data_IF_084712330104
#
_entry.id   IF_084712330104
#
_cell.length_a   1.000
_cell.length_b   1.000
_cell.length_c   1.000
_cell.angle_alpha   90.00
_cell.angle_beta   90.00
_cell.angle_gamma   90.00
#
_symmetry.space_group_name_H-M   'P 1'
#
loop_
_entity.id
_entity.type
_entity.pdbx_description
1 polymer ?
#
# COMPACT_ATOMS: atom_id res chain seq x y z
N UNK A 1 14.76 21.45 -9.61
CA UNK A 1 13.17 22.35 -9.91
C UNK A 1 13.53 23.50 -8.48
N UNK A 2 13.03 24.70 -8.74
CA UNK A 2 13.04 25.61 -7.71
C UNK A 2 11.98 26.61 -7.86
N UNK A 3 10.88 26.70 -6.66
CA UNK A 3 9.69 27.02 -6.42
C UNK A 3 9.89 28.72 -5.98
N UNK A 4 11.20 29.16 -5.65
CA UNK A 4 10.82 30.14 -5.17
C UNK A 4 10.80 31.59 -6.39
N UNK A 5 9.55 32.61 -6.52
CA UNK A 5 9.21 33.34 -7.22
C UNK A 5 8.08 33.23 -8.47
N UNK A 6 7.85 31.81 -8.29
CA UNK A 6 7.10 31.02 -9.18
C UNK A 6 5.42 30.69 -9.00
N UNK A 7 5.13 30.75 -9.90
CA UNK A 7 3.84 30.83 -9.84
C UNK A 7 3.35 28.85 -10.06
N UNK A 8 2.83 28.51 -8.70
CA UNK A 8 2.45 26.97 -9.05
C UNK A 8 0.92 26.59 -8.95
N UNK A 9 0.34 25.86 -10.09
CA UNK A 9 -1.18 25.37 -9.50
C UNK A 9 -0.75 23.63 -9.26
N UNK A 10 -1.79 23.47 -7.89
CA UNK A 10 -1.63 22.42 -7.08
C UNK A 10 -2.81 21.73 -7.39
N UNK A 11 -3.02 20.75 -8.43
CA UNK A 11 -4.34 19.71 -8.93
C UNK A 11 -4.67 19.02 -7.81
N UNK A 12 -6.16 19.37 -7.82
CA UNK A 12 -6.88 18.48 -6.61
C UNK A 12 -6.77 18.53 -5.09
N UNK A 13 -7.83 18.83 -4.55
CA UNK A 13 -8.03 18.79 -3.10
C UNK A 13 -8.27 17.82 -2.17
N UNK A 14 -7.88 16.99 -2.48
CA UNK A 14 -7.45 15.73 -1.89
C UNK A 14 -6.04 16.18 -0.67
N UNK A 15 -5.66 15.40 0.13
CA UNK A 15 -5.09 15.14 1.35
C UNK A 15 -3.61 15.63 0.34
N UNK A 16 -2.97 14.82 -0.57
CA UNK A 16 -1.64 15.44 -0.76
C UNK A 16 -1.74 17.10 -1.41
N UNK A 17 -2.82 17.22 -2.12
CA UNK A 17 -2.84 18.61 -2.67
C UNK A 17 -2.65 19.56 -1.67
N UNK A 18 -3.66 19.57 -0.48
CA UNK A 18 -3.69 20.13 0.51
C UNK A 18 -2.53 20.10 1.20
N UNK A 19 -1.49 18.63 1.23
CA UNK A 19 -0.53 18.81 1.86
C UNK A 19 0.36 19.80 0.93
N UNK A 20 0.88 19.47 -0.62
CA UNK A 20 1.19 20.33 -1.14
C UNK A 20 1.01 21.76 -0.94
N UNK A 21 0.04 22.57 -1.07
CA UNK A 21 -0.28 23.88 -0.83
C UNK A 21 0.34 24.33 0.01
N UNK A 22 -0.16 24.03 1.38
CA UNK A 22 0.46 24.21 2.44
C UNK A 22 1.78 23.90 2.88
N UNK A 23 2.93 23.39 2.04
CA UNK A 23 4.33 23.27 2.20
C UNK A 23 4.32 24.73 1.07
N UNK A 24 4.32 25.03 -0.11
CA UNK A 24 4.08 25.57 -1.26
C UNK A 24 3.85 27.03 -1.00
N UNK A 25 3.21 27.19 -0.01
CA UNK A 25 2.50 28.87 0.29
C UNK A 25 3.38 29.82 0.66
N UNK A 26 4.29 29.05 1.36
CA UNK A 26 5.43 30.24 2.45
C UNK A 26 6.30 30.29 1.58
N UNK A 27 6.50 29.63 0.28
CA UNK A 27 7.71 29.17 -0.70
C UNK A 27 7.35 30.26 -2.28
N UNK A 28 6.45 30.16 -2.73
CA UNK A 28 5.78 30.60 -4.43
C UNK A 28 4.70 31.34 -3.59
N UNK A 29 4.02 31.49 -5.09
CA UNK A 29 2.61 31.90 -5.10
C UNK A 29 1.57 30.96 -6.10
N UNK A 30 0.78 30.50 -4.87
CA UNK A 30 -0.16 28.99 -5.04
C UNK A 30 -1.58 29.53 -5.30
N UNK A 31 -2.02 28.78 -6.25
CA UNK A 31 -3.33 28.55 -6.61
C UNK A 31 -3.67 26.70 -6.35
N UNK A 32 -4.47 26.60 -5.37
CA UNK A 32 -5.15 25.42 -5.30
C UNK A 32 -6.45 25.54 -5.87
N UNK A 33 -5.71 24.45 -6.67
CA UNK A 33 -7.48 23.81 -8.20
C UNK A 33 -8.09 22.57 -7.98
N UNK A 34 -9.28 22.30 -8.06
CA UNK A 34 -10.23 20.94 -8.25
C UNK A 34 -11.09 21.47 -9.36
N UNK A 35 -11.34 20.32 -10.10
CA UNK A 35 -11.93 20.44 -11.75
C UNK A 35 -13.48 20.35 -10.89
N UNK A 36 -13.62 20.02 -9.79
CA UNK A 36 -15.24 20.15 -9.36
C UNK A 36 -15.63 21.57 -8.73
N UNK A 37 -16.80 21.98 -9.78
CA UNK A 37 -17.66 23.67 -9.63
C UNK A 37 -18.27 23.39 -8.51
N UNK A 38 -18.91 22.43 -7.88
CA UNK A 38 -19.53 21.87 -6.78
C UNK A 38 -18.50 22.00 -5.55
N UNK A 39 -17.40 21.92 -5.49
CA UNK A 39 -16.88 21.86 -4.23
C UNK A 39 -16.93 23.36 -3.37
N UNK A 40 -17.27 23.02 -2.38
CA UNK A 40 -17.40 23.54 -1.22
C UNK A 40 -15.74 24.23 -0.48
N UNK A 41 -15.49 25.79 -1.00
CA UNK A 41 -14.25 26.26 -0.91
C UNK A 41 -14.06 26.92 0.26
N UNK A 42 -14.75 26.54 1.59
CA UNK A 42 -14.93 26.99 2.82
C UNK A 42 -14.35 25.72 3.83
N UNK A 43 -14.91 24.50 2.88
CA UNK A 43 -14.68 23.37 3.38
C UNK A 43 -12.87 22.52 3.09
N UNK A 44 -12.20 22.79 2.29
CA UNK A 44 -11.29 22.83 1.64
C UNK A 44 -10.68 24.26 2.64
N UNK A 45 -10.61 25.48 2.84
CA UNK A 45 -9.83 26.69 3.50
C UNK A 45 -10.04 25.72 4.90
N UNK A 46 -10.94 25.21 5.11
CA UNK A 46 -11.06 24.72 6.98
C UNK A 46 -10.09 23.95 7.49
N UNK A 47 -9.19 23.07 6.34
CA UNK A 47 -8.36 22.28 6.15
C UNK A 47 -6.65 22.60 6.04
N UNK A 48 -6.37 24.31 5.45
CA UNK A 48 -5.71 24.80 5.09
C UNK A 48 -4.59 26.05 6.31
N UNK A 49 -3.87 26.35 6.83
CA UNK A 49 -3.48 27.36 8.00
C UNK A 49 -4.18 28.61 8.22
N UNK A 50 -4.98 28.58 9.24
CA UNK A 50 -5.43 29.77 9.11
C UNK A 50 -4.75 31.33 8.45
N UNK A 51 -3.32 31.34 8.15
CA UNK A 51 -2.08 32.01 7.73
C UNK A 51 -2.03 32.30 6.01
N UNK A 52 -2.96 31.10 5.17
CA UNK A 52 -2.96 30.87 4.12
C UNK A 52 -3.16 31.80 3.20
N UNK A 53 -2.59 31.80 2.02
CA UNK A 53 -2.30 33.39 1.24
C UNK A 53 -2.56 32.72 -0.59
N UNK A 54 -2.49 31.42 -0.39
CA UNK A 54 -2.74 31.03 -1.63
C UNK A 54 -3.89 31.22 -2.32
N UNK A 55 -4.55 31.34 -3.37
CA UNK A 55 -5.72 31.04 -3.96
C UNK A 55 -6.74 29.81 -4.19
N UNK A 56 -7.82 29.81 -4.15
CA UNK A 56 -8.78 28.39 -4.70
C UNK A 56 -9.38 28.59 -5.15
N UNK A 57 -9.43 27.66 -6.68
CA UNK A 57 -9.60 27.75 -8.32
C UNK A 57 -10.29 26.71 -8.61
N UNK A 58 -11.42 26.36 -8.81
CA UNK A 58 -12.72 25.70 -9.18
C UNK A 58 -13.14 25.08 -10.54
N UNK A 59 -13.67 24.54 -10.96
CA UNK A 59 -14.13 24.23 -12.56
C UNK A 59 -13.27 24.20 -13.51
N UNK A 60 -13.39 24.50 -14.64
CA UNK A 60 -12.71 24.73 -15.69
C UNK A 60 -11.55 25.72 -15.53
N UNK A 61 -10.18 25.14 -16.07
CA UNK A 61 -8.62 26.43 -16.03
C UNK A 61 -9.24 27.17 -17.13
N UNK A 62 -8.85 28.59 -16.53
CA UNK A 62 -8.87 29.30 -17.50
C UNK A 62 -7.89 29.78 -18.43
N UNK A 63 -7.64 30.50 -19.73
CA UNK A 63 -6.30 30.62 -20.78
C UNK A 63 -5.68 31.08 -20.05
N UNK A 64 -5.59 32.35 -18.79
CA UNK A 64 -4.76 32.87 -17.99
C UNK A 64 -4.40 32.10 -17.24
N UNK A 65 -4.90 31.09 -16.17
CA UNK A 65 -4.14 30.44 -15.43
C UNK A 65 -3.63 29.49 -15.98
N UNK A 66 -3.62 28.69 -16.96
CA UNK A 66 -2.08 27.50 -17.93
C UNK A 66 -1.56 28.61 -18.14
N UNK A 67 -1.70 29.81 -18.69
CA UNK A 67 -0.36 30.38 -19.16
C UNK A 67 0.47 31.12 -18.43
N UNK A 68 -0.20 31.80 -16.95
CA UNK A 68 0.69 31.92 -15.72
C UNK A 68 1.28 30.73 -15.18
N UNK A 69 1.06 29.87 -15.30
CA UNK A 69 1.62 28.88 -14.30
C UNK A 69 3.17 28.43 -15.13
N UNK A 70 3.55 28.55 -13.93
CA UNK A 70 4.87 28.23 -14.23
C UNK A 70 5.39 26.52 -13.79
N UNK A 71 4.47 26.01 -13.15
CA UNK A 71 4.99 24.76 -12.16
C UNK A 71 3.54 24.26 -11.95
N UNK A 72 3.01 23.26 -12.50
CA UNK A 72 1.53 22.19 -12.02
C UNK A 72 2.09 21.15 -10.99
N UNK A 73 1.63 20.74 -9.68
CA UNK A 73 1.75 20.18 -8.78
C UNK A 73 0.52 18.98 -8.69
N UNK A 74 0.23 17.79 -9.50
CA UNK A 74 -0.39 17.00 -9.64
C UNK A 74 -0.38 16.26 -8.55
N UNK A 75 -1.68 16.04 -8.02
CA UNK A 75 -2.55 14.83 -6.60
C UNK A 75 -2.17 13.62 -7.71
N UNK A 76 -2.07 12.31 -7.26
CA UNK A 76 -1.79 11.03 -7.49
C UNK A 76 -3.61 10.67 -8.28
N UNK A 77 -4.65 11.14 -7.54
CA UNK A 77 -5.51 10.98 -8.06
C UNK A 77 -5.99 11.60 -9.81
N UNK A 78 -5.32 12.85 -10.18
CA UNK A 78 -5.37 13.19 -11.57
C UNK A 78 -4.77 12.45 -12.32
N UNK A 79 -5.52 12.10 -13.10
CA UNK A 79 -5.03 11.53 -14.60
C UNK A 79 -3.81 12.55 -15.33
N UNK A 80 -2.43 12.25 -15.77
CA UNK A 80 -1.23 13.12 -16.10
C UNK A 80 -2.03 13.37 -18.04
N UNK A 81 -2.50 12.76 -18.52
CA UNK A 81 -3.00 12.85 -20.09
C UNK A 81 -4.27 13.19 -19.33
N UNK A 82 -5.08 14.00 -18.75
CA UNK A 82 -6.19 14.75 -18.56
C UNK A 82 -5.55 15.90 -19.52
N UNK A 83 -6.92 16.93 -20.12
CA UNK A 83 -7.05 17.53 -20.48
C UNK A 83 -5.88 18.63 -20.32
N UNK A 84 -6.81 19.05 -18.80
CA UNK A 84 -5.69 20.19 -18.06
C UNK A 84 -4.35 20.06 -18.04
N UNK A 85 -3.91 18.71 -17.42
CA UNK A 85 -2.59 18.61 -17.50
C UNK A 85 -1.64 18.62 -18.97
N UNK A 86 -2.22 18.22 -19.82
CA UNK A 86 -1.71 18.81 -21.18
C UNK A 86 -2.14 20.09 -22.06
N UNK A 87 -2.89 20.84 -21.47
CA UNK A 87 -2.75 22.08 -21.85
C UNK A 87 -1.57 23.13 -20.96
N UNK A 88 -1.57 22.86 -19.54
CA UNK A 88 -0.45 23.18 -19.05
C UNK A 88 1.13 22.78 -19.34
N UNK A 89 1.30 21.51 -19.74
CA UNK A 89 2.82 21.14 -20.49
C UNK A 89 2.42 21.78 -21.61
N UNK A 90 1.55 22.05 -22.40
CA UNK A 90 1.39 22.62 -24.06
C UNK A 90 1.81 24.31 -23.94
N UNK A 91 1.52 24.57 -22.73
CA UNK A 91 1.96 26.03 -22.07
C UNK A 91 3.13 26.43 -21.57
N UNK A 92 3.99 25.47 -21.62
CA UNK A 92 5.53 25.07 -21.00
C UNK A 92 5.25 25.32 -19.49
N UNK A 93 4.33 24.51 -18.61
CA UNK A 93 4.57 24.24 -17.27
C UNK A 93 4.51 23.11 -16.84
N UNK A 94 6.05 23.72 -16.06
CA UNK A 94 6.92 22.05 -14.92
C UNK A 94 5.61 20.97 -14.69
N UNK A 95 5.34 19.67 -15.04
CA UNK A 95 4.34 18.69 -14.46
C UNK A 95 5.10 18.11 -13.35
N UNK A 96 4.56 18.18 -12.47
CA UNK A 96 5.23 17.42 -10.92
C UNK A 96 4.73 16.69 -10.05
N UNK A 97 4.58 16.42 -9.06
CA UNK A 97 3.81 15.42 -8.23
C UNK A 97 4.41 16.11 -6.96
N UNK A 98 3.16 15.54 -6.00
CA UNK A 98 3.44 15.68 -4.18
C UNK A 98 4.81 15.14 -3.99
N UNK A 99 5.23 13.61 -4.43
CA UNK A 99 6.62 12.89 -3.91
C UNK A 99 7.38 13.88 -4.34
N UNK A 100 7.65 13.74 -5.96
CA UNK A 100 8.60 14.80 -5.99
C UNK A 100 9.04 16.49 -5.16
N UNK A 101 7.93 16.92 -5.34
CA UNK A 101 7.84 18.08 -4.38
C UNK A 101 8.18 17.77 -2.45
N UNK A 102 7.67 17.00 -2.41
CA UNK A 102 8.27 16.60 -0.71
C UNK A 102 10.07 15.79 -0.77
N UNK A 103 9.96 15.24 -1.79
CA UNK A 103 11.63 14.71 -2.19
C UNK A 103 12.23 16.07 -2.10
N UNK A 104 12.08 16.78 -2.94
CA UNK A 104 13.51 17.80 -3.04
C UNK A 104 13.02 18.91 -1.84
N UNK A 105 12.43 18.72 -0.59
CA UNK A 105 12.39 19.67 0.31
C UNK A 105 12.88 18.77 1.56
N UNK A 106 13.25 17.67 1.03
CA UNK A 106 13.34 16.57 2.39
C UNK A 106 15.21 16.66 2.42
N UNK A 107 15.31 16.13 3.71
CA UNK A 107 16.69 15.35 4.02
C UNK A 107 17.03 14.26 4.10
N UNK A 108 18.53 13.77 4.39
CA UNK A 108 18.92 12.49 4.85
C UNK A 108 18.53 11.69 3.89
N UNK A 109 18.23 10.17 4.44
CA UNK A 109 18.16 8.98 3.00
C UNK A 109 17.11 8.52 3.44
N UNK A 110 17.04 8.10 2.35
CA UNK A 110 15.43 8.12 1.35
C UNK A 110 14.91 6.28 1.27
N UNK A 111 14.25 5.49 1.68
CA UNK A 111 13.84 3.99 1.26
C UNK A 111 12.46 4.17 0.62
N UNK A 112 12.21 3.58 -0.77
CA UNK A 112 11.10 3.83 -1.37
C UNK A 112 10.45 2.58 -1.32
N UNK A 113 9.25 2.46 -1.10
CA UNK A 113 8.60 0.66 -1.36
C UNK A 113 7.62 0.65 -2.41
N UNK A 114 7.03 0.29 -3.76
CA UNK A 114 6.23 -0.09 -4.53
C UNK A 114 6.13 -1.55 -4.96
N UNK A 115 5.12 -2.22 -5.45
CA UNK A 115 4.66 -3.20 -5.66
C UNK A 115 2.90 -3.12 -6.39
N UNK A 116 2.42 -4.04 -6.57
CA UNK A 116 1.20 -4.20 -6.59
C UNK A 116 0.59 -4.73 -5.32
N UNK A 117 1.07 -5.28 -4.85
CA UNK A 117 0.53 -5.89 -2.99
C UNK A 117 2.00 -5.31 -2.13
N UNK A 118 1.74 -6.08 -0.93
CA UNK A 118 2.65 -5.77 0.07
C UNK A 118 2.75 -4.48 0.84
N UNK A 119 2.98 -3.17 -0.27
CA UNK A 119 3.62 -2.05 -0.13
C UNK A 119 3.34 -1.63 1.56
N UNK A 120 1.68 -1.32 1.87
CA UNK A 120 1.62 -1.09 3.29
C UNK A 120 2.15 -2.14 4.50
N UNK A 121 2.26 -2.99 3.80
CA UNK A 121 3.04 -3.98 5.44
C UNK A 121 4.69 -4.03 5.14
N UNK A 122 4.65 -3.51 3.78
CA UNK A 122 6.51 -3.18 4.13
C UNK A 122 7.29 -2.45 3.97
N UNK A 123 6.04 -1.29 4.42
CA UNK A 123 6.63 0.62 4.14
C UNK A 123 6.38 -0.09 5.70
N UNK A 124 5.51 -0.28 6.87
CA UNK A 124 5.54 0.09 7.75
C UNK A 124 6.66 -1.08 8.74
N UNK A 125 6.61 -1.84 8.30
CA UNK A 125 7.77 -2.67 8.80
C UNK A 125 9.11 -2.42 8.43
N UNK A 126 9.33 -2.00 7.51
CA UNK A 126 11.03 -1.32 7.43
C UNK A 126 10.64 -0.11 8.42
N UNK A 127 9.75 0.95 8.37
CA UNK A 127 9.34 1.94 9.26
C UNK A 127 9.91 1.71 10.34
N UNK A 128 9.07 0.31 11.83
CA UNK A 128 9.42 0.15 12.73
C UNK A 128 11.07 -0.70 12.96
N UNK A 129 11.21 -1.00 11.75
CA UNK A 129 13.12 -1.44 11.81
C UNK A 129 14.18 -0.13 12.07
N UNK A 130 13.64 0.84 11.20
CA UNK A 130 14.75 2.40 11.08
C UNK A 130 14.31 3.28 12.41
N UNK A 131 13.06 2.66 13.22
CA UNK A 131 13.09 3.27 14.44
C UNK A 131 14.12 2.34 15.57
N UNK A 132 14.36 1.46 15.54
CA UNK A 132 15.62 0.79 16.26
C UNK A 132 16.90 1.40 16.20
N UNK A 133 16.93 2.12 14.64
CA UNK A 133 18.54 2.38 14.64
C UNK A 133 18.49 4.53 14.94
N UNK A 134 16.90 4.98 14.61
CA UNK A 134 17.19 6.17 14.40
C UNK A 134 16.23 6.68 14.65
N UNK A 135 15.99 7.95 15.99
CA UNK A 135 14.91 9.12 16.32
C UNK A 135 14.40 9.43 15.17
N UNK A 136 14.62 9.82 14.21
CA UNK A 136 14.14 10.68 13.46
C UNK A 136 14.16 9.52 12.05
N UNK A 137 12.58 9.35 11.94
CA UNK A 137 11.88 7.93 11.06
C UNK A 137 10.87 8.48 10.67
N UNK A 138 10.85 8.73 8.76
CA UNK A 138 9.04 9.26 8.73
C UNK A 138 8.59 8.57 7.73
N UNK A 139 7.39 7.38 7.95
CA UNK A 139 6.53 6.68 7.22
C UNK A 139 5.50 7.75 6.44
N UNK A 140 6.28 8.05 5.29
CA UNK A 140 5.27 8.94 4.57
C UNK A 140 4.91 8.31 3.45
N UNK A 141 3.85 8.83 1.91
CA UNK A 141 3.42 8.78 0.73
C UNK A 141 2.23 8.14 1.00
N UNK A 142 2.11 7.27 -0.24
CA UNK A 142 0.45 6.07 -0.43
C UNK A 142 -0.12 6.10 0.96
N UNK A 143 0.83 5.66 2.09
CA UNK A 143 0.07 5.34 2.95
C UNK A 143 -0.04 6.57 4.42
N UNK A 144 -0.85 6.92 4.88
CA UNK A 144 -1.39 7.96 6.02
C UNK A 144 -1.16 8.98 5.76
N UNK A 145 0.10 9.73 5.79
CA UNK A 145 0.99 10.82 5.68
C UNK A 145 1.38 11.14 4.38
N UNK A 146 0.74 12.51 3.54
CA UNK A 146 1.92 13.03 2.83
C UNK A 146 3.37 13.34 2.57
N UNK A 147 4.53 12.97 1.66
CA UNK A 147 5.36 13.08 1.99
C UNK A 147 5.58 14.70 2.22
N UNK A 148 4.85 15.36 1.79
CA UNK A 148 4.96 17.07 1.69
C UNK A 148 4.77 17.47 3.41
N UNK A 149 4.07 16.73 3.82
CA UNK A 149 3.59 17.39 5.27
C UNK A 149 5.00 16.94 6.56
N UNK A 150 5.73 16.12 6.08
CA UNK A 150 6.64 16.07 7.05
C UNK A 150 8.25 16.15 6.26
N UNK A 151 8.58 16.64 4.71
CA UNK A 151 9.78 16.67 4.68
C UNK A 151 10.84 17.69 4.76
N UNK A 152 9.99 19.38 5.56
CA UNK A 152 10.87 19.97 6.26
C UNK A 152 11.15 19.57 7.90
N UNK A 153 10.29 18.67 8.71
CA UNK A 153 11.15 18.26 9.41
C UNK A 153 12.00 17.25 9.36
N UNK A 154 13.15 16.89 8.36
CA UNK A 154 13.78 15.86 8.14
C UNK A 154 14.82 16.78 8.07
N UNK A 155 16.30 15.85 8.34
CA UNK A 155 17.32 16.30 8.48
C UNK A 155 18.25 15.38 8.25
N UNK A 156 19.78 15.79 7.91
CA UNK A 156 20.44 14.70 7.15
C UNK A 156 20.42 13.39 7.93
N UNK A 157 20.67 12.93 8.82
CA UNK A 157 20.64 12.22 9.87
C UNK A 157 18.95 11.50 10.05
N UNK A 158 17.48 11.97 9.26
CA UNK A 158 16.89 11.60 9.18
C UNK A 158 16.34 10.40 8.15
N UNK A 159 15.85 9.29 8.14
CA UNK A 159 15.28 8.26 7.18
C UNK A 159 13.65 8.34 6.83
N UNK A 160 13.85 8.43 5.85
CA UNK A 160 12.38 8.73 5.50
C UNK A 160 11.92 7.13 4.38
N UNK A 161 10.82 6.53 4.81
CA UNK A 161 10.53 5.47 4.26
C UNK A 161 9.13 5.71 3.71
N UNK A 162 9.06 5.43 2.15
CA UNK A 162 7.84 5.91 1.45
C UNK A 162 7.48 4.77 0.87
N UNK A 163 5.86 4.72 1.01
CA UNK A 163 5.04 3.95 0.04
C UNK A 163 5.09 4.73 -1.18
N UNK A 164 5.42 4.54 -2.41
CA UNK A 164 4.88 4.88 -3.70
C UNK A 164 4.10 4.20 -4.50
N UNK A 165 2.84 4.73 -4.90
CA UNK A 165 2.31 3.52 -5.74
C UNK A 165 2.46 4.32 -7.59
N UNK A 166 2.20 3.55 -8.70
CA UNK A 166 2.34 3.77 -9.66
C UNK A 166 2.20 4.91 -10.37
N UNK A 167 1.01 5.77 -9.98
CA UNK A 167 0.42 6.97 -10.29
C UNK A 167 1.89 8.03 -9.47
N UNK A 168 2.14 7.99 -8.23
CA UNK A 168 2.66 8.75 -8.31
C UNK A 168 3.99 8.96 -9.16
N UNK A 169 4.78 7.89 -9.32
CA UNK A 169 5.68 7.82 -10.05
C UNK A 169 5.78 8.52 -11.67
N UNK A 170 4.07 8.65 -12.09
CA UNK A 170 4.26 9.14 -13.12
C UNK A 170 4.49 10.50 -13.15
N UNK A 171 4.99 11.29 -12.34
CA UNK A 171 5.71 12.56 -12.24
C UNK A 171 6.75 12.89 -11.31
N UNK A 172 7.05 11.71 -11.17
CA UNK A 172 8.58 11.26 -10.16
C UNK A 172 10.36 12.03 -11.02
N UNK A 173 10.84 13.10 -11.46
CA UNK A 173 11.57 13.42 -12.11
C UNK A 173 12.95 13.18 -11.20
N UNK A 174 13.59 13.94 -10.31
CA UNK A 174 14.50 14.03 -9.59
C UNK A 174 14.39 12.84 -8.55
N UNK A 175 13.41 12.09 -8.50
CA UNK A 175 13.18 11.62 -6.97
C UNK A 175 14.56 10.26 -7.02
N UNK A 176 14.88 10.20 -5.79
CA UNK A 176 16.03 9.29 -6.05
C UNK A 176 16.25 8.40 -4.71
N UNK A 177 16.00 7.98 -4.51
CA UNK A 177 15.97 6.97 -2.88
C UNK A 177 17.24 6.28 -2.80
N UNK A 178 17.95 6.03 -1.54
CA UNK A 178 18.98 5.36 -1.04
C UNK A 178 19.04 3.86 -1.77
N UNK A 179 17.55 3.24 -1.38
CA UNK A 179 17.08 1.51 -1.25
C UNK A 179 15.54 2.16 -1.72
N UNK A 180 15.59 1.16 -2.75
CA UNK A 180 14.30 0.89 -3.66
C UNK A 180 13.46 -0.69 -3.53
N UNK A 181 12.38 -0.83 -3.68
CA UNK A 181 12.27 -2.10 -3.54
C UNK A 181 10.70 -2.06 -4.44
N UNK A 182 10.44 -3.20 -5.48
CA UNK A 182 9.27 -3.43 -6.10
C UNK A 182 8.98 -4.88 -5.61
N UNK A 183 7.85 -5.06 -4.80
CA UNK A 183 7.61 -6.43 -3.95
C UNK A 183 7.01 -7.24 -5.68
N UNK A 184 6.21 -6.41 -6.33
CA UNK A 184 5.41 -7.52 -6.91
C UNK A 184 4.88 -7.20 -8.32
N UNK A 185 4.57 -6.84 -9.43
CA UNK A 185 3.92 -7.26 -10.35
C UNK A 185 2.79 -8.12 -10.80
N UNK A 186 1.29 -7.23 -10.69
CA UNK A 186 0.30 -7.80 -11.38
C UNK A 186 -0.42 -6.93 -11.36
N UNK A 187 -1.45 -7.30 -12.42
CA UNK A 187 -2.64 -6.47 -13.49
C UNK A 187 -3.06 -5.84 -12.69
N UNK A 188 -3.79 -4.48 -12.06
CA UNK A 188 -4.18 -3.59 -11.61
C UNK A 188 -3.89 -2.25 -12.07
N UNK A 189 -4.86 -1.78 -11.86
CA UNK A 189 -5.04 0.14 -12.59
C UNK A 189 -4.73 0.15 -14.06
N UNK A 190 -5.33 -1.25 -14.10
CA UNK A 190 -5.29 -1.15 -16.30
C UNK A 190 -5.70 -0.01 -16.73
N UNK A 191 -7.51 0.71 -15.88
CA UNK A 191 -7.72 1.90 -16.09
C UNK A 191 -7.00 3.20 -16.61
N UNK A 192 -6.30 3.01 -16.07
CA UNK A 192 -5.15 4.55 -15.51
C UNK A 192 -3.76 4.58 -16.93
N UNK A 193 -3.15 3.10 -16.66
CA UNK A 193 -2.21 2.98 -17.25
C UNK A 193 -2.39 2.60 -18.78
N UNK A 194 -3.33 2.45 -19.22
CA UNK A 194 -4.07 1.79 -20.69
C UNK A 194 -3.26 0.13 -21.24
N UNK A 195 -1.95 -0.24 -20.57
CA UNK A 195 -1.33 -1.29 -20.79
C UNK A 195 -0.51 -1.90 -19.63
N UNK A 196 -0.19 -2.93 -19.42
CA UNK A 196 0.07 -3.64 -18.59
C UNK A 196 2.13 -3.50 -18.72
N UNK A 197 2.29 -3.09 -19.98
CA UNK A 197 3.97 -2.70 -20.08
C UNK A 197 4.01 -1.05 -19.45
N UNK A 198 3.10 -0.38 -19.54
CA UNK A 198 3.15 1.21 -19.23
C UNK A 198 3.11 0.72 -17.56
N UNK A 199 2.36 0.26 -16.98
CA UNK A 199 2.04 -0.35 -15.26
C UNK A 199 3.70 -0.74 -14.90
N UNK A 200 4.34 -1.70 -15.58
CA UNK A 200 5.47 -2.60 -15.08
C UNK A 200 6.75 -0.94 -15.42
N UNK A 201 6.49 -0.48 -16.48
CA UNK A 201 7.51 0.62 -16.45
C UNK A 201 7.25 1.66 -15.73
N UNK A 202 6.15 2.00 -15.16
CA UNK A 202 6.11 3.08 -14.46
C UNK A 202 6.49 2.22 -12.97
N UNK A 203 6.40 1.29 -11.95
CA UNK A 203 7.22 1.00 -11.23
C UNK A 203 8.42 0.73 -11.32
N UNK A 204 9.40 0.13 -12.45
CA UNK A 204 10.34 0.36 -12.58
C UNK A 204 11.23 1.15 -12.58
N UNK A 205 10.54 2.55 -13.05
CA UNK A 205 10.95 4.01 -12.80
C UNK A 205 11.55 4.33 -11.44
N UNK A 206 11.55 3.73 -10.25
CA UNK A 206 10.89 3.80 -9.30
C UNK A 206 13.07 4.32 -8.96
N UNK A 207 13.68 3.71 -9.26
CA UNK A 207 15.45 3.18 -9.16
C UNK A 207 16.15 4.13 -10.65
N UNK A 208 15.70 5.31 -11.52
CA UNK A 208 15.66 5.44 -12.56
C UNK A 208 16.85 6.53 -11.98
N UNK A 209 17.00 7.47 -11.16
CA UNK A 209 17.86 8.01 -10.58
C UNK A 209 18.49 7.35 -9.46
N UNK A 210 19.16 6.13 -9.54
CA UNK A 210 20.01 4.99 -9.05
C UNK A 210 21.20 5.19 -9.36
N UNK A 211 21.77 5.22 -8.15
CA UNK A 211 23.47 4.64 -8.69
C UNK A 211 23.74 3.36 -8.15
N UNK A 212 25.44 3.05 -8.53
CA UNK A 212 25.44 1.84 -7.88
C UNK A 212 26.07 2.07 -6.60
N UNK A 213 25.93 3.26 -5.93
CA UNK A 213 26.00 3.24 -4.01
C UNK A 213 24.65 3.13 -3.86
N UNK A 214 23.35 2.77 -4.81
CA UNK A 214 21.97 2.51 -4.14
C UNK A 214 21.76 1.35 -4.21
N UNK A 215 20.48 0.61 -3.49
CA UNK A 215 20.17 -0.75 -3.80
C UNK A 215 18.98 -0.65 -4.55
N UNK A 216 18.44 -1.29 -5.56
CA UNK A 216 17.11 -1.94 -5.59
C UNK A 216 16.68 -3.58 -5.31
N UNK A 217 15.82 -3.71 -4.24
CA UNK A 217 15.36 -4.93 -4.00
C UNK A 217 14.26 -5.92 -4.82
N UNK A 218 14.29 -6.98 -5.36
CA UNK A 218 13.78 -7.73 -6.51
C UNK A 218 12.73 -8.69 -5.94
N UNK A 219 11.69 -8.85 -6.17
CA UNK A 219 10.90 -10.65 -6.07
C UNK A 219 11.52 -11.49 -7.47
N UNK A 220 12.44 -12.41 -6.56
CA UNK A 220 12.92 -13.25 -7.99
C UNK A 220 11.55 -14.47 -8.53
N UNK A 221 10.62 -14.50 -7.99
CA UNK A 221 9.39 -15.36 -8.08
C UNK A 221 8.75 -14.86 -8.90
N UNK A 222 8.92 -13.14 -9.64
CA UNK A 222 7.91 -12.63 -10.61
C UNK A 222 8.43 -12.56 -11.81
N UNK A 223 8.15 -12.83 -13.12
CA UNK A 223 9.16 -12.70 -14.06
C UNK A 223 8.96 -11.58 -14.38
N UNK A 224 8.78 -10.51 -14.41
CA UNK A 224 8.73 -8.79 -14.63
C UNK A 224 9.95 -8.96 -13.97
N UNK A 225 9.94 -8.44 -12.69
CA UNK A 225 11.04 -8.31 -11.83
C UNK A 225 12.19 -9.07 -12.37
N UNK A 226 12.56 -10.36 -12.60
CA UNK A 226 13.33 -11.10 -12.41
C UNK A 226 14.15 -10.61 -14.13
N UNK A 227 13.10 -10.44 -15.17
CA UNK A 227 13.49 -9.81 -16.74
C UNK A 227 13.96 -8.34 -16.76
N UNK A 228 13.73 -7.87 -15.61
CA UNK A 228 14.05 -6.08 -15.11
C UNK A 228 14.94 -6.17 -14.71
N UNK A 229 15.61 -6.88 -13.62
CA UNK A 229 16.38 -7.02 -13.08
C UNK A 229 17.88 -6.61 -13.08
N UNK A 230 17.88 -8.44 -14.36
CA UNK A 230 19.11 -8.88 -15.20
C UNK A 230 18.96 -7.65 -16.02
N UNK A 231 18.77 -6.70 -16.97
CA UNK A 231 18.32 -5.31 -17.38
C UNK A 231 19.27 -4.07 -16.73
N UNK A 232 19.17 -4.26 -15.56
CA UNK A 232 19.29 -2.74 -14.09
C UNK A 232 21.22 -3.06 -14.36
N UNK A 233 21.38 -2.07 -14.52
CA UNK A 233 22.73 -1.43 -14.76
C UNK A 233 23.26 -0.36 -14.06
N UNK A 234 22.22 0.89 -13.35
CA UNK A 234 22.87 1.64 -12.43
C UNK A 234 22.45 1.35 -10.53
N UNK A 235 22.08 0.92 -10.36
CA UNK A 235 21.97 0.19 -9.36
C UNK A 235 22.53 -1.20 -8.88
N UNK A 236 22.58 -1.42 -7.86
CA UNK A 236 23.03 -2.91 -7.16
C UNK A 236 21.40 -3.73 -7.39
N UNK A 237 21.18 -4.95 -7.14
CA UNK A 237 20.15 -5.62 -7.65
C UNK A 237 19.73 -6.39 -6.34
N UNK A 238 19.19 -6.45 -5.30
CA UNK A 238 19.32 -7.52 -4.74
C UNK A 238 18.22 -8.07 -4.53
N UNK A 239 18.47 -9.51 -4.53
CA UNK A 239 17.15 -10.75 -4.97
C UNK A 239 16.44 -11.05 -3.26
N UNK A 240 15.26 -11.22 -2.87
CA UNK A 240 14.28 -12.44 -2.32
C UNK A 240 13.57 -13.27 -3.27
N UNK A 241 13.46 -14.57 -2.71
CA UNK A 241 12.93 -15.67 -2.77
C UNK A 241 11.72 -16.32 -1.85
N UNK A 242 10.73 -16.84 -1.99
CA UNK A 242 10.08 -17.39 -0.99
C UNK A 242 9.88 -18.74 -1.63
N UNK A 243 10.31 -19.13 -2.59
CA UNK A 243 10.59 -20.66 -3.24
C UNK A 243 11.58 -21.65 -3.91
N UNK A 244 12.36 -20.61 -3.79
CA UNK A 244 13.40 -21.51 -3.59
C UNK A 244 15.40 -20.62 -3.26
N UNK A 245 16.26 -21.84 -2.84
CA UNK A 245 17.08 -20.98 -2.15
C UNK A 245 18.30 -20.02 -3.63
N UNK A 246 18.39 -19.10 -2.94
CA UNK A 246 19.57 -18.35 -3.95
C UNK A 246 20.80 -18.32 -3.78
N UNK A 247 22.08 -18.28 -4.53
CA UNK A 247 22.99 -17.77 -4.41
C UNK A 247 23.56 -16.63 -3.77
N UNK A 248 23.00 -15.84 -4.03
CA UNK A 248 23.14 -14.54 -3.31
C UNK A 248 21.59 -13.83 -3.12
N UNK A 249 21.37 -13.33 -1.35
CA UNK A 249 19.71 -12.58 -1.47
C UNK A 249 19.07 -13.42 -0.25
N UNK A 250 18.55 -13.00 -0.31
CA UNK A 250 17.39 -13.68 0.88
C UNK A 250 16.11 -14.65 0.24
N UNK A 251 15.79 -15.47 1.26
CA UNK A 251 15.31 -16.72 0.62
C UNK A 251 14.58 -17.69 1.71
N UNK A 252 13.57 -17.82 1.70
CA UNK A 252 12.77 -18.88 2.78
C UNK A 252 13.67 -20.66 2.61
N UNK A 253 13.77 -20.77 3.49
CA UNK A 253 14.50 -22.05 3.98
C UNK A 253 13.94 -23.14 4.86
N UNK A 254 12.75 -23.84 4.78
CA UNK A 254 11.80 -24.28 5.52
C UNK A 254 11.04 -23.62 6.05
N UNK A 255 11.24 -23.06 7.41
CA UNK A 255 10.75 -22.32 8.26
C UNK A 255 11.27 -20.81 8.49
N UNK A 256 12.31 -20.58 8.04
CA UNK A 256 13.80 -20.03 8.17
C UNK A 256 13.94 -18.40 7.44
N UNK A 257 13.69 -17.55 7.71
CA UNK A 257 14.54 -16.54 6.19
C UNK A 257 15.75 -16.28 6.78
N UNK A 258 16.21 -16.55 5.67
CA UNK A 258 18.06 -16.81 5.17
C UNK A 258 18.27 -15.19 4.76
N UNK A 259 19.40 -14.56 5.16
CA UNK A 259 20.27 -14.22 3.98
C UNK A 259 21.88 -14.93 4.00
N UNK A 260 22.22 -15.03 2.71
CA UNK A 260 23.16 -15.52 2.16
C UNK A 260 24.04 -14.26 1.54
N UNK A 261 25.15 -14.44 1.78
CA UNK A 261 26.13 -13.57 1.13
C UNK A 261 28.17 -13.80 0.79
N UNK A 262 28.42 -13.90 0.03
CA UNK A 262 29.73 -14.73 -0.31
C UNK A 262 29.63 -15.94 0.16
N UNK A 263 28.80 -16.68 0.15
CA UNK A 263 28.41 -18.20 0.51
C UNK A 263 28.25 -18.19 2.02
N UNK A 264 28.12 -17.39 2.88
CA UNK A 264 27.71 -17.27 4.33
C UNK A 264 26.13 -17.22 4.36
N UNK A 265 25.55 -17.92 4.77
CA UNK A 265 24.56 -18.54 5.20
C UNK A 265 24.30 -17.63 6.47
N UNK A 266 23.19 -17.10 7.31
CA UNK A 266 22.57 -16.18 8.11
C UNK A 266 21.08 -16.68 8.24
N UNK A 267 20.72 -17.16 9.37
CA UNK A 267 19.28 -17.03 9.40
C UNK A 267 18.73 -15.98 10.40
N UNK A 268 18.25 -14.96 9.82
CA UNK A 268 17.46 -14.02 10.44
C UNK A 268 16.08 -13.93 11.34
N UNK A 269 15.41 -15.14 11.01
CA UNK A 269 14.08 -14.79 11.84
C UNK A 269 13.47 -16.26 11.46
N UNK A 270 12.61 -17.26 12.47
CA UNK A 270 12.16 -18.30 11.97
C UNK A 270 10.69 -17.68 11.77
N UNK A 271 10.20 -18.27 10.91
CA UNK A 271 8.33 -17.54 10.75
C UNK A 271 7.54 -17.66 11.94
N UNK A 272 7.56 -18.46 12.68
CA UNK A 272 6.36 -19.30 13.91
C UNK A 272 6.93 -18.09 14.38
N UNK A 273 8.45 -17.33 14.73
CA UNK A 273 8.65 -16.18 15.85
C UNK A 273 7.64 -14.73 15.35
N UNK A 274 6.85 -14.85 13.69
CA UNK A 274 6.25 -13.62 13.70
C UNK A 274 4.74 -13.68 14.04
N UNK A 275 4.47 -12.46 14.10
CA UNK A 275 3.01 -12.44 14.48
C UNK A 275 2.20 -12.24 13.07
N UNK A 276 2.59 -11.88 11.75
CA UNK A 276 2.04 -12.21 10.43
C UNK A 276 2.72 -12.92 9.65
N UNK A 277 1.22 -13.76 9.30
CA UNK A 277 1.03 -15.12 8.51
C UNK A 277 1.08 -15.41 7.28
N UNK A 278 1.40 -15.79 6.55
CA UNK A 278 0.94 -16.46 5.17
C UNK A 278 2.53 -16.39 4.44
N UNK A 279 2.64 -16.74 3.29
CA UNK A 279 3.95 -17.09 2.51
C UNK A 279 4.17 -15.30 2.14
N UNK A 280 3.27 -14.81 1.54
CA UNK A 280 3.25 -13.33 0.82
C UNK A 280 3.46 -12.01 2.25
N UNK A 281 3.27 -12.53 3.09
CA UNK A 281 3.81 -11.99 4.63
C UNK A 281 5.46 -11.67 4.51
N UNK A 282 5.73 -13.30 4.39
CA UNK A 282 7.41 -13.87 4.54
C UNK A 282 8.09 -13.56 3.19
N UNK A 283 7.33 -13.06 1.91
CA UNK A 283 7.66 -11.79 1.12
C UNK A 283 8.34 -10.88 1.84
N UNK A 284 7.40 -10.27 2.22
CA UNK A 284 6.90 -8.66 2.67
C UNK A 284 8.18 -8.55 3.41
N UNK A 285 8.30 -9.74 4.54
CA UNK A 285 9.55 -9.59 5.64
C UNK A 285 11.13 -9.92 5.14
N UNK A 286 11.42 -10.52 4.00
CA UNK A 286 12.17 -10.69 3.20
C UNK A 286 12.84 -9.78 2.58
N UNK A 287 11.79 -8.70 1.83
CA UNK A 287 11.84 -7.70 0.93
C UNK A 287 12.49 -6.20 2.02
N UNK A 288 11.74 -6.38 3.64
CA UNK A 288 12.19 -5.45 4.43
C UNK A 288 13.25 -5.85 5.26
N UNK A 289 14.02 -7.04 4.92
CA UNK A 289 15.30 -7.60 5.68
C UNK A 289 16.37 -6.65 4.88
N UNK A 290 16.18 -7.54 3.75
CA UNK A 290 16.80 -6.61 2.34
C UNK A 290 17.24 -5.48 2.36
N UNK A 291 16.15 -4.27 2.41
CA UNK A 291 15.92 -3.21 2.78
C UNK A 291 16.85 -2.93 3.99
N UNK A 292 16.58 -3.55 4.84
CA UNK A 292 17.55 -2.84 6.31
C UNK A 292 19.02 -3.29 6.30
N UNK A 293 18.99 -4.35 6.12
CA UNK A 293 20.79 -4.34 6.04
C UNK A 293 21.61 -3.44 4.76
N UNK A 294 20.87 -2.82 3.49
CA UNK A 294 21.18 -1.94 2.57
C UNK A 294 21.28 -0.86 3.17
N UNK A 295 20.54 -0.60 4.34
CA UNK A 295 19.97 1.06 5.23
C UNK A 295 21.20 0.62 6.87
N UNK A 296 22.12 -0.53 6.72
CA UNK A 296 23.04 -0.96 7.80
C UNK A 296 22.47 -1.08 9.05
N UNK A 297 21.17 -1.87 8.57
CA UNK A 297 20.82 -2.19 10.76
C UNK A 297 21.33 -3.60 10.99
N UNK A 298 21.62 -3.37 12.07
CA UNK A 298 22.67 -4.68 12.69
C UNK A 298 21.49 -5.50 12.96
N UNK A 299 21.69 -6.73 12.73
CA UNK A 299 21.29 -8.21 12.64
C UNK A 299 20.25 -8.32 14.02
N UNK A 300 20.85 -8.09 15.04
CA UNK A 300 19.87 -7.84 16.03
C UNK A 300 19.01 -6.98 16.40
N UNK A 301 19.09 -5.64 16.04
CA UNK A 301 17.98 -5.31 15.78
C UNK A 301 16.98 -5.27 14.96
N UNK A 302 17.30 -5.79 13.70
CA UNK A 302 16.47 -6.45 12.71
C UNK A 302 15.73 -7.29 13.13
N UNK A 303 16.33 -8.97 14.17
CA UNK A 303 15.47 -9.81 14.59
C UNK A 303 14.58 -8.87 15.74
N UNK A 304 14.69 -8.35 16.56
CA UNK A 304 14.05 -7.54 17.68
C UNK A 304 12.88 -6.98 17.22
N UNK A 305 13.29 -6.33 15.62
CA UNK A 305 11.80 -5.29 14.95
C UNK A 305 10.98 -6.34 14.68
N UNK A 306 11.28 -7.90 13.95
CA UNK A 306 10.84 -8.47 13.09
C UNK A 306 9.43 -9.28 14.35
N UNK A 307 10.09 -10.16 15.38
CA UNK A 307 9.72 -10.45 16.28
C UNK A 307 8.56 -9.50 16.78
N UNK A 308 8.85 -8.66 17.03
CA UNK A 308 7.89 -7.24 17.74
C UNK A 308 6.71 -6.53 16.71
N UNK A 309 6.90 -6.65 15.77
CA UNK A 309 6.01 -6.43 14.52
C UNK A 309 4.50 -6.95 14.97
N UNK A 310 3.76 -6.04 14.70
CA UNK A 310 2.32 -7.05 14.49
C UNK A 310 1.45 -6.71 13.23
N UNK A 311 1.21 -7.20 12.61
CA UNK A 311 -0.05 -6.92 11.34
C UNK A 311 -0.71 -5.56 11.51
N UNK A 312 -0.36 -4.77 10.15
CA UNK A 312 -1.03 -3.43 10.00
C UNK A 312 -2.45 -4.08 10.09
N UNK A 313 -2.80 -2.86 10.85
CA UNK A 313 -4.48 -2.87 11.12
C UNK A 313 -5.73 -3.48 10.05
N UNK A 314 -6.42 -4.40 10.24
CA UNK A 314 -7.40 -4.74 9.53
C UNK A 314 -6.28 -5.64 8.02
N UNK A 315 -5.44 -5.90 8.33
CA UNK A 315 -4.75 -6.88 7.13
C UNK A 315 -4.26 -8.12 8.16
N UNK A 316 -5.44 -8.98 8.12
CA UNK A 316 -5.26 -10.48 8.49
C UNK A 316 -4.60 -10.02 9.69
N UNK A 317 -4.97 -9.44 10.56
CA UNK A 317 -4.77 -8.71 11.56
C UNK A 317 -5.15 -10.01 12.73
N UNK A 318 -4.63 -10.33 13.66
CA UNK A 318 -4.75 -11.35 15.18
C UNK A 318 -5.92 -10.57 15.77
N UNK A 319 -7.46 -11.02 15.75
CA UNK A 319 -7.94 -9.79 17.03
C UNK A 319 -8.55 -10.66 18.28
N UNK A 320 -8.25 -11.85 18.36
CA UNK A 320 -8.47 -12.58 20.01
C UNK A 320 -9.03 -13.84 19.69
N UNK A 321 -8.45 -14.98 20.76
CA UNK A 321 -9.33 -16.31 20.45
C UNK A 321 -10.11 -16.56 21.06
N UNK A 322 -11.15 -17.04 21.11
CA UNK A 322 -12.76 -17.15 21.78
C UNK A 322 -12.75 -18.62 22.04
N UNK A 323 -13.09 -19.58 22.65
CA UNK A 323 -13.25 -21.44 22.74
C UNK A 323 -12.59 -22.20 22.00
N UNK A 324 -11.00 -21.47 21.50
CA UNK A 324 -10.04 -21.95 21.13
C UNK A 324 -10.33 -21.95 19.52
N UNK A 325 -11.59 -21.07 18.84
CA UNK A 325 -11.38 -20.28 17.58
C UNK A 325 -10.51 -19.34 17.63
N UNK A 326 -9.71 -18.65 16.72
CA UNK A 326 -8.74 -17.74 16.22
C UNK A 326 -9.90 -16.92 15.60
N UNK A 327 -9.41 -15.57 15.97
CA UNK A 327 -10.27 -14.74 14.92
C UNK A 327 -9.34 -13.59 13.93
N UNK A 328 -9.91 -13.94 12.90
CA UNK A 328 -8.46 -12.69 12.12
C UNK A 328 -9.50 -11.73 11.39
N UNK A 329 -8.82 -10.13 11.50
CA UNK A 329 -9.14 -9.47 10.88
C UNK A 329 -8.48 -8.74 9.71
N UNK A 330 -9.11 -9.06 8.08
CA UNK A 330 -8.77 -8.88 6.99
C UNK A 330 -10.03 -7.82 6.05
N UNK A 331 -10.48 -6.79 6.84
CA UNK A 331 -11.26 -6.00 6.36
C UNK A 331 -10.96 -5.17 5.06
N UNK A 332 -9.68 -5.06 4.94
CA UNK A 332 -8.98 -4.42 4.11
C UNK A 332 -9.02 -5.19 2.65
N UNK A 333 -9.11 -6.34 2.66
CA UNK A 333 -9.41 -7.76 2.09
C UNK A 333 -11.20 -6.89 1.09
N UNK A 334 -10.61 -5.83 0.18
CA UNK A 334 -11.90 -5.11 -0.51
C UNK A 334 -11.76 -5.57 -2.25
N UNK A 335 -11.30 -6.42 -2.38
CA UNK A 335 -11.25 -7.03 -3.76
C UNK A 335 -11.00 -8.80 -3.86
N UNK A 336 -11.54 -9.29 -4.80
CA UNK A 336 -11.27 -10.52 -4.54
C UNK A 336 -9.07 -11.08 -4.35
N UNK A 337 -8.48 -10.71 -5.12
CA UNK A 337 -7.05 -10.96 -4.96
C UNK A 337 -6.27 -10.63 -3.57
N UNK A 338 -6.99 -9.70 -2.88
CA UNK A 338 -6.52 -9.46 -1.58
C UNK A 338 -7.02 -10.62 -0.60
N UNK A 339 -8.01 -10.83 -0.76
CA UNK A 339 -9.27 -12.00 0.27
C UNK A 339 -8.59 -13.27 -0.32
N UNK A 340 -7.76 -13.78 -1.11
CA UNK A 340 -7.46 -15.03 -2.05
C UNK A 340 -6.41 -14.92 -1.04
N UNK A 341 -5.37 -13.72 -1.01
CA UNK A 341 -4.19 -13.81 -0.20
C UNK A 341 -4.48 -14.45 1.51
N UNK A 342 -5.37 -13.92 1.86
CA UNK A 342 -5.96 -14.29 3.36
C UNK A 342 -6.32 -15.70 3.41
N UNK A 343 -7.43 -16.05 2.48
CA UNK A 343 -7.48 -17.31 2.67
C UNK A 343 -6.35 -18.68 2.35
N UNK A 344 -5.73 -18.24 1.73
CA UNK A 344 -4.29 -19.07 1.53
C UNK A 344 -3.04 -18.81 3.11
N UNK A 345 -3.30 -17.77 3.16
CA UNK A 345 -2.75 -17.43 4.84
C UNK A 345 -3.25 -18.78 6.02
N UNK A 346 -4.75 -18.51 5.88
CA UNK A 346 -5.29 -19.83 6.80
C UNK A 346 -4.64 -21.20 6.67
N UNK A 347 -4.10 -21.88 8.18
CA UNK A 347 -3.74 -23.13 8.18
C UNK A 347 -4.35 -24.11 8.80
N UNK A 348 -5.89 -23.58 9.42
CA UNK A 348 -7.18 -24.81 10.08
C UNK A 348 -8.44 -23.98 8.89
N UNK A 349 -9.50 -25.02 9.08
CA UNK A 349 -10.55 -24.79 8.54
C UNK A 349 -11.27 -23.28 8.94
N UNK A 350 -12.01 -22.82 7.78
CA UNK A 350 -11.87 -21.58 8.43
C UNK A 350 -13.76 -21.06 8.02
N UNK A 351 -14.18 -20.37 9.10
CA UNK A 351 -15.52 -19.49 8.31
C UNK A 351 -15.01 -18.28 8.20
N UNK A 352 -15.42 -17.66 6.70
CA UNK A 352 -15.38 -17.04 6.24
C UNK A 352 -16.20 -15.88 5.78
N UNK A 353 -15.89 -14.84 6.19
CA UNK A 353 -16.88 -13.46 6.39
C UNK A 353 -16.84 -12.90 4.83
N UNK A 354 -18.16 -12.84 3.78
CA UNK A 354 -17.63 -12.35 2.52
C UNK A 354 -18.88 -11.46 2.12
N UNK A 355 -18.28 -10.36 1.10
CA UNK A 355 -19.42 -9.74 0.47
C UNK A 355 -19.52 -8.20 0.83
N UNK A 356 -20.35 -7.47 0.42
CA UNK A 356 -20.32 -5.97 0.40
C UNK A 356 -20.57 -5.19 -0.72
N UNK A 357 -20.41 -4.06 -0.88
CA UNK A 357 -20.30 -3.26 -2.18
C UNK A 357 -19.76 -3.65 -3.23
N UNK A 358 -20.55 -3.10 -4.73
CA UNK A 358 -19.84 -4.77 -5.90
C UNK A 358 -18.97 -3.31 -6.78
N UNK A 359 -18.09 -3.29 -6.80
CA UNK A 359 -17.43 -2.61 -7.43
C UNK A 359 -17.05 -3.42 -9.22
N UNK A 360 -18.10 -4.40 -9.50
CA UNK A 360 -17.65 -4.83 -10.39
C UNK A 360 -17.06 -5.84 -10.82
N UNK A 361 -16.33 -6.95 -9.69
CA UNK A 361 -15.70 -7.36 -9.37
C UNK A 361 -16.30 -9.13 -9.96
N UNK A 362 -15.35 -10.38 -10.25
CA UNK A 362 -15.95 -11.20 -10.64
C UNK A 362 -15.42 -12.24 -9.46
N UNK A 363 -15.85 -13.59 -8.92
CA UNK A 363 -15.42 -13.68 -8.00
C UNK A 363 -14.75 -15.58 -8.04
N UNK A 364 -14.83 -15.76 -9.31
CA UNK A 364 -14.36 -17.20 -9.85
C UNK A 364 -12.98 -17.55 -9.28
N UNK A 365 -12.13 -16.57 -9.58
CA UNK A 365 -10.74 -17.36 -8.56
C UNK A 365 -10.44 -17.09 -7.16
N UNK A 366 -11.36 -16.37 -6.45
CA UNK A 366 -11.49 -15.78 -5.17
C UNK A 366 -12.08 -17.34 -4.59
N UNK A 367 -13.43 -18.24 -4.58
CA UNK A 367 -13.74 -19.36 -4.67
C UNK A 367 -13.01 -20.13 -5.15
N UNK A 368 -12.64 -20.24 -6.22
CA UNK A 368 -11.09 -21.11 -6.44
C UNK A 368 -10.39 -21.49 -5.52
N UNK A 369 -9.81 -20.16 -4.89
CA UNK A 369 -8.36 -20.45 -3.99
C UNK A 369 -8.94 -20.81 -2.14
N UNK A 370 -10.85 -21.01 -2.40
CA UNK A 370 -10.60 -21.60 -0.70
C UNK A 370 -10.01 -23.42 -1.10
N UNK A 371 -10.08 -23.73 -1.91
CA UNK A 371 -9.07 -25.48 -1.90
C UNK A 371 -9.37 -25.91 -0.59
N UNK A 372 -10.77 -26.50 -0.35
CA UNK A 372 -10.75 -27.34 1.49
C UNK A 372 -10.93 -26.63 2.33
N UNK A 373 -9.96 -25.41 2.36
CA UNK A 373 -10.25 -24.60 3.45
C UNK A 373 -10.96 -23.54 4.03
N UNK A 374 -12.10 -23.50 3.30
CA UNK A 374 -13.21 -22.65 3.76
C UNK A 374 -14.27 -23.95 4.15
N UNK A 375 -14.32 -23.83 5.63
CA UNK A 375 -15.54 -24.56 6.00
C UNK A 375 -16.84 -23.92 5.56
N UNK A 376 -16.88 -22.78 5.76
CA UNK A 376 -18.35 -22.36 5.80
C UNK A 376 -17.83 -20.72 4.86
N UNK A 377 -19.21 -19.97 4.16
CA UNK A 377 -19.22 -19.07 3.85
C UNK A 377 -20.11 -18.31 3.93
N UNK A 378 -19.74 -17.10 5.05
CA UNK A 378 -21.10 -16.60 5.86
C UNK A 378 -20.65 -15.17 4.57
N UNK A 379 -21.92 -15.10 4.04
CA UNK A 379 -22.74 -13.89 3.13
C UNK A 379 -23.34 -12.62 3.56
N UNK A 380 -23.02 -11.19 3.34
CA UNK A 380 -23.35 -10.16 4.11
C UNK A 380 -23.65 -9.25 2.39
N UNK A 381 -24.16 -8.65 2.87
CA UNK A 381 -24.09 -7.26 1.84
C UNK A 381 -24.66 -7.54 0.48
N UNK A 382 -24.73 -6.23 -0.55
CA UNK A 382 -25.39 -6.44 -1.35
C UNK A 382 -24.79 -7.62 -3.14
N UNK A 383 -23.48 -7.61 -2.50
CA UNK A 383 -22.91 -8.79 -3.68
C UNK A 383 -23.12 -10.25 -2.75
N UNK A 384 -23.89 -10.17 -1.61
CA UNK A 384 -24.08 -11.76 -1.50
C UNK A 384 -24.88 -12.84 -2.52
N UNK A 385 -25.91 -12.28 -3.46
CA UNK A 385 -26.56 -13.04 -4.36
C UNK A 385 -25.02 -13.92 -5.34
N UNK A 386 -24.63 -12.39 -5.76
CA UNK A 386 -23.62 -12.83 -6.66
C UNK A 386 -23.03 -14.00 -6.45
N UNK A 387 -22.15 -13.73 -5.26
CA UNK A 387 -21.22 -14.59 -5.17
C UNK A 387 -21.91 -15.78 -5.10
N UNK A 388 -23.01 -16.32 -4.20
CA UNK A 388 -24.19 -17.27 -4.19
C UNK A 388 -23.67 -17.71 -5.51
N UNK A 389 -24.24 -16.81 -6.40
CA UNK A 389 -24.53 -17.82 -7.91
C UNK A 389 -23.19 -18.49 -8.33
N UNK A 390 -21.72 -17.72 -8.01
CA UNK A 390 -21.00 -18.21 -8.49
C UNK A 390 -20.35 -19.32 -7.12
N UNK A 391 -20.37 -19.52 -6.60
CA UNK A 391 -20.27 -20.35 -5.42
C UNK A 391 -20.76 -22.17 -6.19
N UNK A 392 -22.36 -21.36 -6.68
CA UNK A 392 -22.97 -22.58 -7.28
C UNK A 392 -22.97 -22.97 -8.24
N UNK A 393 -22.31 -21.95 -9.46
CA UNK A 393 -21.57 -22.77 -10.65
C UNK A 393 -20.07 -23.19 -10.24
N UNK A 394 -19.38 -22.82 -9.64
CA UNK A 394 -18.42 -23.34 -9.35
C UNK A 394 -18.50 -24.92 -8.43
N UNK A 395 -19.05 -25.14 -8.00
CA UNK A 395 -20.09 -26.24 -7.07
C UNK A 395 -19.40 -26.68 -5.10
N UNK A 396 -19.09 -24.71 -4.95
CA UNK A 396 -19.49 -24.61 -3.53
C UNK A 396 -21.07 -24.41 -3.25
N UNK A 397 -20.92 -25.08 -2.21
CA UNK A 397 -22.43 -25.50 -1.70
C UNK A 397 -22.59 -25.14 0.16
N UNK A 398 -21.46 -24.82 0.51
CA UNK A 398 -21.38 -24.79 1.96
C UNK A 398 -21.04 -23.02 2.19
N UNK A 399 -22.29 -21.87 2.06
CA UNK A 399 -22.68 -20.52 2.61
C UNK A 399 -24.00 -20.49 3.05
N UNK A 400 -23.97 -19.41 3.56
CA UNK A 400 -25.15 -19.08 4.34
C UNK A 400 -25.27 -17.38 4.25
N UNK A 401 -26.54 -16.98 4.15
CA UNK A 401 -27.06 -15.64 4.17
C UNK A 401 -27.37 -14.75 5.59
N UNK A 402 -26.38 -13.83 5.60
CA UNK A 402 -26.78 -13.20 6.81
C UNK A 402 -27.33 -11.33 6.49
N UNK A 403 -28.84 -10.82 7.38
CA UNK A 403 -28.86 -9.63 6.74
C UNK A 403 -28.45 -8.92 7.21
N UNK A 404 -27.30 -8.97 8.78
CA UNK A 404 -26.73 -8.20 9.46
C UNK A 404 -25.10 -8.41 9.71
N UNK A 405 -24.02 -7.44 9.87
CA UNK A 405 -22.72 -8.06 10.07
C UNK A 405 -22.57 -8.89 11.54
N UNK A 406 -23.40 -8.28 12.52
CA UNK A 406 -23.31 -8.81 14.05
C UNK A 406 -23.65 -10.53 13.86
N UNK A 407 -24.96 -10.56 12.83
CA UNK A 407 -25.56 -12.03 12.70
C UNK A 407 -24.39 -12.85 12.42
N UNK A 408 -23.49 -12.28 11.32
CA UNK A 408 -22.51 -12.91 10.56
C UNK A 408 -21.83 -13.24 11.62
N UNK A 409 -21.00 -12.76 12.49
CA UNK A 409 -19.58 -12.61 13.26
C UNK A 409 -20.63 -13.54 14.86
N UNK A 410 -22.06 -13.49 14.75
CA UNK A 410 -22.53 -14.80 15.71
C UNK A 410 -22.58 -15.77 15.79
N UNK A 411 -23.16 -16.01 14.14
CA UNK A 411 -23.27 -17.22 13.64
C UNK A 411 -21.77 -17.83 13.47
N UNK A 412 -20.45 -17.21 13.24
CA UNK A 412 -19.24 -18.17 12.83
C UNK A 412 -18.79 -18.18 14.53
N UNK A 413 -19.04 -17.65 15.72
CA UNK A 413 -19.06 -17.82 16.90
C UNK A 413 -20.05 -18.84 17.39
N UNK A 414 -20.67 -19.43 17.14
CA UNK A 414 -21.98 -20.13 17.15
C UNK A 414 -21.34 -21.84 16.73
N UNK A 415 -21.08 -21.54 15.28
CA UNK A 415 -21.05 -22.91 14.50
C UNK A 415 -19.24 -23.13 14.19
N UNK A 416 -18.02 -22.74 14.42
CA UNK A 416 -16.82 -22.73 14.39
C UNK A 416 -16.47 -23.16 15.98
N UNK A 417 -15.71 -24.31 15.90
CA UNK A 417 -15.16 -25.14 16.82
C UNK A 417 -14.07 -25.14 17.61
N UNK A 418 -13.09 -25.28 18.53
CA UNK A 418 -11.34 -25.37 18.70
C UNK A 418 -11.21 -25.95 17.63
N UNK A 419 -9.78 -24.88 17.35
CA UNK A 419 -8.77 -25.02 16.52
C UNK A 419 -9.06 -24.54 15.04
N UNK A 420 -10.15 -24.57 14.88
CA UNK A 420 -10.56 -23.74 13.59
C UNK A 420 -10.71 -21.91 13.83
N UNK A 421 -11.26 -21.09 12.68
CA UNK A 421 -10.48 -19.89 12.26
C UNK A 421 -11.81 -18.82 11.94
N UNK A 422 -11.89 -18.09 12.53
CA UNK A 422 -12.70 -17.25 11.81
C UNK A 422 -12.15 -15.90 11.13
N UNK A 423 -12.52 -15.54 9.84
CA UNK A 423 -11.80 -14.50 8.92
C UNK A 423 -12.83 -13.68 8.58
N UNK A 424 -12.55 -12.80 8.77
CA UNK A 424 -13.39 -11.45 7.97
C UNK A 424 -12.28 -11.30 6.61
N UNK A 425 -12.44 -11.40 5.28
CA UNK A 425 -12.26 -11.12 3.91
C UNK A 425 -12.97 -11.15 3.25
N UNK A 426 -13.50 -9.74 3.02
CA UNK A 426 -14.88 -9.52 2.20
C UNK A 426 -14.81 -9.81 0.58
N UNK A 427 -13.36 -9.44 0.53
CA UNK A 427 -13.29 -9.41 -1.26
C UNK A 427 -14.03 -8.31 -2.05
N UNK A 428 -14.60 -7.50 -0.70
CA UNK A 428 -15.80 -6.51 -1.72
C UNK A 428 -15.45 -5.25 -1.46
N UNK A 429 -15.90 -3.98 -1.46
CA UNK A 429 -15.58 -2.91 -0.63
C UNK A 429 -16.90 -2.99 0.02
N UNK A 430 -16.73 -1.81 1.41
CA UNK A 430 -17.64 -1.78 2.79
C UNK A 430 -18.76 -0.59 2.53
N UNK A 431 -19.09 0.01 1.46
CA UNK A 431 -19.92 1.01 1.61
C UNK A 431 -21.21 1.14 1.23
N UNK A 432 -21.86 -0.22 1.38
CA UNK A 432 -23.40 -0.94 1.53
C UNK A 432 -23.77 -0.69 2.74
N UNK A 433 -22.58 -1.11 4.19
CA UNK A 433 -23.02 -1.36 5.19
C UNK A 433 -22.52 -0.39 6.05
N UNK A 434 -20.98 0.53 5.87
CA UNK A 434 -20.14 0.87 6.53
C UNK A 434 -19.56 2.61 5.93
N UNK A 435 -18.91 3.14 6.63
CA UNK A 435 -18.78 4.11 5.96
C UNK A 435 -16.75 3.82 5.35
N UNK A 436 -16.35 3.20 5.95
CA UNK A 436 -15.22 2.34 5.63
C UNK A 436 -14.55 1.23 5.85
N UNK A 437 -13.83 0.62 5.47
CA UNK A 437 -13.16 -0.45 5.83
C UNK A 437 -12.97 -0.96 7.01
N UNK A 438 -12.15 0.47 7.24
CA UNK A 438 -11.53 0.62 8.48
C UNK A 438 -12.87 0.79 10.06
N UNK A 439 -14.12 0.91 9.53
CA UNK A 439 -14.99 0.68 10.32
C UNK A 439 -15.48 -0.69 10.44
N UNK A 440 -15.67 -0.75 9.38
CA UNK A 440 -15.86 -2.65 9.23
C UNK A 440 -15.27 -3.55 10.05
N UNK A 441 -14.16 -3.21 10.16
CA UNK A 441 -12.60 -4.15 10.44
C UNK A 441 -13.20 -3.41 12.49
N UNK A 442 -13.02 -2.39 12.65
CA UNK A 442 -13.38 -2.40 14.50
C UNK A 442 -14.41 -2.61 14.45
N UNK A 443 -15.35 -2.51 14.05
CA UNK A 443 -16.77 -3.38 14.22
C UNK A 443 -16.28 -4.94 14.56
N UNK A 444 -16.10 -5.25 13.83
CA UNK A 444 -15.62 -6.77 13.91
C UNK A 444 -14.42 -7.41 15.12
N UNK A 445 -13.83 -6.33 15.38
CA UNK A 445 -12.92 -6.67 16.43
C UNK A 445 -13.73 -6.38 18.07
N UNK A 446 -14.33 -5.73 17.95
CA UNK A 446 -15.68 -5.10 19.05
C UNK A 446 -16.45 -6.23 19.13
N UNK A 447 -17.16 -6.54 17.76
CA UNK A 447 -18.29 -8.18 18.20
C UNK A 447 -16.94 -8.97 18.82
N UNK A 448 -16.12 -9.71 18.00
CA UNK A 448 -15.32 -10.90 18.30
C UNK A 448 -15.11 -10.48 19.94
N UNK A 449 -14.27 -9.54 20.17
CA UNK A 449 -13.76 -9.45 21.50
C UNK A 449 -14.69 -9.62 22.84
N UNK A 450 -15.87 -9.48 22.88
CA UNK A 450 -17.28 -9.14 23.30
C UNK A 450 -17.64 -10.77 23.06
N UNK A 451 -17.50 -11.83 22.14
CA UNK A 451 -17.85 -13.08 22.68
C UNK A 451 -17.75 -13.64 23.94
N UNK A 452 -18.55 -14.45 24.43
CA UNK A 452 -17.86 -15.34 25.39
C UNK A 452 -16.47 -15.82 25.47
N UNK A 453 -15.24 -16.39 26.08
CA UNK A 453 -14.67 -17.12 26.27
C UNK A 453 -14.79 -18.64 26.84
#
# INVERSE_FOLDING_TARGET
MEFAGKKVLVIGTGKSGISAAKLLDKKCEVVLHDSNEKLNKEDVLAKLPADYRGKISTGALTEDEIKETDIAVISPGVPIDCADVNNLRNAGAVISGEIETGYLFSKGRLVAITGTNGKTTTTTLVGEIMKKISDSVFVVGNIGIPYTDNCELTNEKSITVAEISSFQLETADKFHPNVSAILNITPDHLNRHHTMEKYIEMKESICKNQTLDDVIVLNYEDQYLREFGEKVTNTKVVWFSSARELEEGYYLDGKDIVYKHEGVKKVLVNVDELNIIGKHNYENVMAACAMAVAMEVPFDKLHEALTEFVAVEHRIEYTCTKKGVKYYNDSKGTNPDAAIQAIRAMQSPTYLIGGGYDKGSEFDEWINAFDGKVKKLVLIGVTAKKIAETCDRLGFKDYVFMDTFEEAVNYCAEHAVSGENVLLSPACASWDMFKSYEERGRIFKELARKLPD
#
